data_IF_649960273363
#
_entry.id   IF_649960273363
#
_cell.length_a   1.000
_cell.length_b   1.000
_cell.length_c   1.000
_cell.angle_alpha   90.00
_cell.angle_beta   90.00
_cell.angle_gamma   90.00
#
_symmetry.space_group_name_H-M   'P 1'
#
loop_
_entity.id
_entity.type
_entity.pdbx_description
1 polymer ?
#
# COMPACT_ATOMS: atom_id res chain seq x y z
N UNK A 1 -20.67 14.49 -1.64
CA UNK A 1 -20.01 14.03 -2.15
C UNK A 1 -19.19 13.64 -2.20
N UNK A 2 -18.42 13.75 -2.28
CA UNK A 2 -17.86 13.07 -2.26
C UNK A 2 -17.02 11.90 -2.50
N UNK A 3 -16.82 11.47 -2.41
CA UNK A 3 -16.15 9.97 -2.55
C UNK A 3 -15.07 10.12 -2.03
N UNK A 4 -14.64 9.59 -1.04
CA UNK A 4 -13.36 9.41 -0.28
C UNK A 4 -12.99 8.45 -0.77
N UNK A 5 -13.00 7.70 -2.55
CA UNK A 5 -12.69 6.70 -2.35
C UNK A 5 -11.09 6.52 -2.15
N UNK A 6 -10.48 5.96 -1.01
CA UNK A 6 -9.16 4.97 -0.62
C UNK A 6 -9.24 4.52 -1.99
N UNK A 7 -7.48 4.41 -2.79
CA UNK A 7 -7.16 3.48 -3.50
C UNK A 7 -6.86 2.27 -3.01
N UNK A 8 -6.88 1.06 -3.75
CA UNK A 8 -6.80 -0.17 -3.01
C UNK A 8 -6.02 -0.85 -4.18
N UNK A 9 -5.53 -2.22 -4.54
CA UNK A 9 -5.24 -3.03 -5.43
C UNK A 9 -6.12 -3.76 -5.55
N UNK A 10 -5.97 -4.47 -7.05
CA UNK A 10 -6.82 -5.57 -7.37
C UNK A 10 -6.62 -6.62 -6.98
N UNK A 11 -7.08 -7.60 -7.08
CA UNK A 11 -7.07 -9.05 -5.67
C UNK A 11 -6.07 -9.54 -6.48
N UNK A 12 -6.00 -9.77 -7.40
CA UNK A 12 -3.90 -10.39 -8.12
C UNK A 12 -3.09 -9.68 -7.76
N UNK A 13 -2.28 -9.54 -8.69
CA UNK A 13 -1.20 -8.79 -9.45
C UNK A 13 -1.66 -7.54 -9.87
N UNK A 14 -0.44 -6.69 -9.39
CA UNK A 14 -1.14 -4.99 -9.59
C UNK A 14 0.67 -4.67 -10.19
N UNK A 15 -0.04 -3.50 -10.84
CA UNK A 15 0.62 -2.80 -11.74
C UNK A 15 2.09 -1.60 -10.81
N UNK A 16 2.78 -0.67 -11.24
CA UNK A 16 3.55 0.04 -10.60
C UNK A 16 2.40 1.48 -10.27
N UNK A 17 1.52 1.48 -11.36
CA UNK A 17 1.02 2.75 -11.02
C UNK A 17 0.38 2.69 -9.87
N UNK A 18 -0.35 1.40 -9.43
CA UNK A 18 -1.48 0.77 -8.60
C UNK A 18 -0.71 1.19 -7.17
N UNK A 19 0.47 0.37 -7.71
CA UNK A 19 1.14 0.42 -6.39
C UNK A 19 1.94 2.15 -5.49
N UNK A 20 2.27 2.63 -6.66
CA UNK A 20 2.45 3.87 -6.38
C UNK A 20 1.05 4.90 -5.93
N UNK A 21 0.29 4.41 -6.00
CA UNK A 21 -1.06 5.21 -5.71
C UNK A 21 -1.72 4.89 -4.25
N UNK A 22 -1.13 3.38 -3.72
CA UNK A 22 -1.01 3.45 -2.63
C UNK A 22 0.11 3.82 -1.64
N UNK A 23 1.06 3.76 -1.95
CA UNK A 23 2.08 4.10 -1.45
C UNK A 23 2.25 5.71 -1.05
N UNK A 24 1.61 6.26 -2.25
CA UNK A 24 1.16 7.98 -2.06
C UNK A 24 -0.27 8.84 -0.84
N UNK A 25 -0.56 7.59 -0.82
CA UNK A 25 -1.55 7.32 0.30
C UNK A 25 -1.79 6.94 1.43
N UNK A 26 -0.49 6.50 1.84
CA UNK A 26 -0.12 5.92 2.96
C UNK A 26 1.33 5.98 3.70
N UNK A 27 1.41 6.30 4.94
CA UNK A 27 2.58 7.05 5.32
C UNK A 27 3.31 5.97 5.51
N UNK A 28 3.39 4.77 5.75
CA UNK A 28 3.66 3.71 6.39
C UNK A 28 3.85 2.08 5.07
N UNK A 29 3.58 2.84 3.91
CA UNK A 29 3.82 1.89 2.63
C UNK A 29 4.24 2.17 1.82
N UNK A 30 5.39 1.70 1.18
CA UNK A 30 6.60 2.17 0.23
C UNK A 30 6.55 0.87 -0.35
N UNK A 31 7.09 1.67 -1.75
CA UNK A 31 7.64 0.12 -2.45
C UNK A 31 9.23 0.35 -2.57
N UNK A 32 9.57 -1.09 -2.73
CA UNK A 32 10.93 -1.24 -2.31
C UNK A 32 11.13 -2.57 -2.94
N UNK A 33 12.67 -2.91 -2.96
CA UNK A 33 13.25 -4.43 -3.39
C UNK A 33 12.94 -3.87 -5.07
N UNK A 34 12.88 -2.67 -5.79
CA UNK A 34 12.57 -2.63 -7.15
C UNK A 34 13.60 -2.51 -8.00
N UNK A 35 13.16 -3.62 -8.78
CA UNK A 35 13.69 -4.39 -9.73
C UNK A 35 13.39 -3.92 -11.32
N UNK A 36 12.77 -2.88 -11.22
CA UNK A 36 11.56 -2.28 -12.68
C UNK A 36 10.76 -3.25 -12.83
N UNK A 37 10.60 -4.56 -13.28
CA UNK A 37 9.69 -5.05 -13.47
C UNK A 37 8.95 -6.00 -12.39
N UNK A 38 9.82 -5.60 -11.30
CA UNK A 38 9.02 -6.41 -10.04
C UNK A 38 9.88 -5.73 -8.99
N UNK A 39 8.71 -5.71 -8.23
CA UNK A 39 9.11 -4.94 -6.82
C UNK A 39 7.89 -5.29 -5.85
N UNK A 40 8.29 -5.03 -4.29
CA UNK A 40 7.76 -5.34 -3.53
C UNK A 40 6.60 -4.22 -3.08
N UNK A 41 5.99 -4.00 -2.42
CA UNK A 41 4.38 -3.07 -1.87
C UNK A 41 4.96 -3.97 -0.34
N UNK A 42 5.60 -2.94 1.06
CA UNK A 42 5.74 -3.05 2.04
C UNK A 42 5.06 -2.36 2.75
N UNK A 43 4.62 -2.68 4.49
CA UNK A 43 3.83 -1.92 4.81
C UNK A 43 4.63 -2.17 6.14
N UNK A 44 4.88 -1.14 7.00
CA UNK A 44 5.51 -1.50 8.35
C UNK A 44 4.64 -0.04 9.30
N UNK A 45 4.94 -0.83 11.11
CA UNK A 45 4.14 -0.08 12.08
C UNK A 45 5.33 1.31 12.18
N UNK A 46 4.44 2.02 12.96
CA UNK A 46 4.94 3.26 13.39
C UNK A 46 6.19 3.09 14.29
N UNK A 47 6.80 1.87 14.71
CA UNK A 47 8.58 1.49 14.77
C UNK A 47 9.11 0.66 13.85
N UNK A 48 8.73 0.76 12.64
CA UNK A 48 9.56 0.35 11.30
C UNK A 48 9.07 -0.81 10.95
N UNK A 49 8.97 -1.63 11.96
CA UNK A 49 8.61 -3.30 12.00
C UNK A 49 7.70 -3.11 10.95
N UNK A 50 8.24 -4.64 10.11
CA UNK A 50 7.60 -5.22 8.99
C UNK A 50 6.04 -5.78 9.51
N UNK A 51 5.10 -5.37 8.77
CA UNK A 51 4.19 -6.01 8.98
C UNK A 51 3.70 -7.08 8.27
N UNK A 52 3.95 -6.43 6.43
CA UNK A 52 3.75 -7.52 5.85
C UNK A 52 4.39 -7.27 3.75
N UNK A 53 4.69 -7.89 3.28
CA UNK A 53 4.96 -7.02 1.93
C UNK A 53 4.50 -8.41 1.01
N UNK A 54 4.75 -7.65 -0.02
CA UNK A 54 4.64 -8.62 -1.47
C UNK A 54 5.39 -8.38 -2.64
N UNK A 55 5.38 -9.25 -3.22
CA UNK A 55 5.67 -8.76 -4.68
C UNK A 55 4.76 -8.40 -5.62
N UNK A 56 4.71 -7.33 -6.61
CA UNK A 56 3.64 -7.37 -7.82
C UNK A 56 3.34 -8.19 -8.03
N UNK A 57 3.82 -9.02 -8.27
CA UNK A 57 3.38 -10.30 -9.48
C UNK A 57 2.84 -11.81 -9.00
N UNK A 58 2.74 -11.82 -7.15
CA UNK A 58 2.33 -12.78 -6.57
C UNK A 58 0.97 -13.05 -6.54
N UNK A 59 0.75 -14.18 -7.24
CA UNK A 59 -1.18 -14.10 -7.52
C UNK A 59 -1.69 -13.40 -6.40
N UNK A 60 -1.34 -13.59 -4.87
CA UNK A 60 -2.84 -13.12 -3.70
C UNK A 60 -1.99 -11.75 -3.16
N UNK A 61 -1.27 -11.16 -3.86
CA UNK A 61 -0.41 -10.00 -3.34
C UNK A 61 -1.47 -9.00 -3.19
N UNK A 62 -2.51 -8.84 -4.07
CA UNK A 62 -3.55 -7.74 -3.70
C UNK A 62 -4.32 -8.22 -2.61
N UNK A 63 -4.60 -9.09 -2.21
CA UNK A 63 -5.78 -9.74 -1.40
C UNK A 63 -4.81 -9.79 0.17
N UNK A 64 -3.84 -9.77 0.26
CA UNK A 64 -3.37 -9.99 1.27
C UNK A 64 -3.24 -8.65 2.08
N UNK A 65 -2.62 -7.78 0.59
CA UNK A 65 -2.35 -6.84 1.00
C UNK A 65 -3.18 -5.62 1.17
N UNK A 66 -4.38 -5.69 0.72
CA UNK A 66 -5.48 -5.10 0.51
C UNK A 66 -5.85 -5.48 2.34
N UNK A 67 -5.80 -6.29 2.67
CA UNK A 67 -6.16 -6.55 3.80
C UNK A 67 -5.53 -6.00 5.15
N UNK A 68 -4.27 -6.30 4.82
CA UNK A 68 -3.34 -5.34 6.01
C UNK A 68 -3.21 -3.62 5.83
N UNK A 69 -3.55 -3.20 4.64
CA UNK A 69 -3.53 -2.01 3.87
C UNK A 69 -5.23 -1.31 4.92
N UNK A 70 -6.21 -2.04 4.53
CA UNK A 70 -7.15 -1.71 5.82
C UNK A 70 -7.37 -1.87 7.18
N UNK A 71 -6.16 -2.50 7.84
CA UNK A 71 -5.93 -2.89 9.33
C UNK A 71 -4.87 -1.66 9.97
N UNK A 72 -3.83 -1.79 8.95
CA UNK A 72 -2.66 -1.15 9.36
C UNK A 72 -2.14 -0.15 8.19
N UNK A 73 -2.66 0.48 7.53
CA UNK A 73 -2.94 1.79 6.58
C UNK A 73 -2.43 2.76 7.76
N UNK A 74 -1.56 3.91 7.51
CA UNK A 74 -1.88 4.99 8.20
C UNK A 74 -2.14 6.23 6.94
N UNK A 75 -3.35 6.28 6.57
CA UNK A 75 -3.22 7.45 5.45
C UNK A 75 -2.57 9.07 5.93
N UNK A 76 -2.12 9.06 4.58
CA UNK A 76 -1.72 10.79 4.95
C UNK A 76 -2.74 11.61 5.50
N UNK A 77 -3.57 11.81 5.20
CA UNK A 77 -4.63 12.76 5.51
C UNK A 77 -5.17 12.51 6.57
N UNK A 78 -4.92 11.67 7.36
CA UNK A 78 -4.60 11.81 8.87
C UNK A 78 -3.36 12.71 9.64
N UNK A 79 -2.85 12.84 9.13
CA UNK A 79 -1.44 14.13 9.60
C UNK A 79 -1.85 15.08 9.08
N UNK A 80 -2.47 15.61 8.29
CA UNK A 80 -2.81 17.01 7.98
C UNK A 80 -4.06 17.28 8.30
N UNK A 81 -4.99 16.30 8.83
CA UNK A 81 -5.92 16.73 9.48
C UNK A 81 -6.07 18.62 10.42
N UNK A 82 -5.90 18.95 10.11
CA UNK A 82 -6.74 19.93 10.64
C UNK A 82 -7.36 20.19 10.43
N UNK A 83 -7.41 20.51 10.37
CA UNK A 83 -8.05 21.54 10.45
C UNK A 83 -8.07 21.36 10.75
#
# INVERSE_FOLDING_TARGET
>A
MRNHQVPSLPQGTFTRAQAEAIAAAYINIAIEDDQGTHFRLVIRDTDDMLIWRDWNFAPEAGVMLNRYIVSDGIPVSSLSDDN
#
